data_IF_114063455485
#
_entry.id   IF_114063455485
#
_cell.length_a   1.000
_cell.length_b   1.000
_cell.length_c   1.000
_cell.angle_alpha   90.00
_cell.angle_beta   90.00
_cell.angle_gamma   90.00
#
_symmetry.space_group_name_H-M   'P 1'
#
loop_
_entity.id
_entity.type
_entity.pdbx_description
1 polymer ?
#
# COMPACT_ATOMS: atom_id res chain seq x y z
N UNK A 1 -19.69 -2.04 0.12
CA UNK A 1 -18.38 -1.72 -0.25
C UNK A 1 -18.07 -3.52 -0.67
N UNK A 2 -17.53 -4.36 0.44
CA UNK A 2 -16.76 -5.82 0.05
C UNK A 2 -17.45 -6.75 -1.16
N UNK A 3 -18.64 -6.20 -1.60
CA UNK A 3 -18.67 -7.10 -2.93
C UNK A 3 -18.05 -6.32 -4.14
N UNK A 4 -17.33 -5.06 -4.01
CA UNK A 4 -16.92 -4.24 -5.12
C UNK A 4 -15.19 -5.34 -5.68
N UNK A 5 -14.88 -5.54 -4.17
CA UNK A 5 -13.73 -5.93 -4.11
C UNK A 5 -13.50 -7.60 -4.57
N UNK A 6 -14.74 -8.37 -4.28
CA UNK A 6 -15.08 -9.58 -5.00
C UNK A 6 -15.17 -9.38 -5.84
N UNK A 7 -15.98 -8.26 -6.97
CA UNK A 7 -16.05 -8.25 -8.34
C UNK A 7 -14.92 -7.90 -9.17
N UNK A 8 -13.40 -7.54 -8.46
CA UNK A 8 -12.14 -7.36 -8.82
C UNK A 8 -11.56 -8.13 -9.48
N UNK A 9 -11.52 -8.27 -11.27
CA UNK A 9 -10.31 -9.19 -11.84
C UNK A 9 -9.38 -9.78 -11.17
N UNK A 10 -8.78 -10.62 -11.56
CA UNK A 10 -7.18 -10.87 -11.16
C UNK A 10 -6.42 -9.95 -11.33
N UNK A 11 -6.27 -9.43 -12.62
CA UNK A 11 -5.53 -8.40 -13.24
C UNK A 11 -5.92 -7.17 -12.34
N UNK A 12 -6.90 -6.54 -12.17
CA UNK A 12 -6.84 -5.76 -11.17
C UNK A 12 -6.85 -5.32 -10.14
N UNK A 13 -6.66 -6.94 -9.36
CA UNK A 13 -6.26 -7.38 -8.01
C UNK A 13 -4.65 -6.78 -8.36
N UNK A 14 -3.70 -7.15 -9.07
CA UNK A 14 -2.32 -7.31 -9.08
C UNK A 14 -1.86 -5.84 -9.15
N UNK A 15 -2.84 -4.91 -9.76
CA UNK A 15 -2.88 -3.58 -10.12
C UNK A 15 -3.00 -3.31 -8.91
N UNK A 16 -3.92 -3.43 -7.91
CA UNK A 16 -4.25 -3.09 -6.49
C UNK A 16 -3.21 -3.03 -5.52
N UNK A 17 -2.74 -4.58 -5.66
CA UNK A 17 -1.33 -4.78 -4.50
C UNK A 17 0.02 -4.18 -4.65
N UNK A 18 0.06 -3.47 -6.17
CA UNK A 18 1.28 -2.74 -6.60
C UNK A 18 1.45 -1.40 -6.24
N UNK A 19 -0.19 -1.14 -6.43
CA UNK A 19 -0.71 0.39 -5.67
C UNK A 19 -0.57 0.52 -4.51
N UNK A 20 -0.62 -0.23 -3.64
CA UNK A 20 -0.55 -0.18 -2.23
C UNK A 20 0.73 -0.16 -1.45
N UNK A 21 1.80 -1.44 -2.59
CA UNK A 21 3.16 -1.09 -2.20
C UNK A 21 3.89 0.34 -2.32
N UNK A 22 3.01 1.40 -3.24
CA UNK A 22 3.39 2.59 -3.43
C UNK A 22 4.10 2.42 -4.79
N UNK A 23 4.44 1.59 -5.97
CA UNK A 23 4.30 1.41 -7.12
C UNK A 23 4.26 2.48 -7.90
N UNK A 24 4.72 3.70 -8.56
CA UNK A 24 4.05 3.89 -9.33
C UNK A 24 3.70 3.43 -11.19
N UNK A 25 2.72 4.18 -12.25
CA UNK A 25 2.32 3.58 -13.48
C UNK A 25 3.38 2.54 -13.78
N UNK A 26 4.84 3.34 -14.28
CA UNK A 26 5.75 2.80 -15.07
C UNK A 26 6.01 1.64 -14.30
N UNK A 27 6.36 1.15 -13.27
CA UNK A 27 6.85 0.32 -12.45
C UNK A 27 5.72 -0.91 -12.69
N UNK A 28 4.34 -0.45 -12.21
CA UNK A 28 3.37 -1.46 -12.40
C UNK A 28 3.70 -1.74 -13.43
N UNK A 29 3.63 -1.27 -14.74
CA UNK A 29 3.69 -1.31 -15.56
C UNK A 29 4.57 -2.58 -16.85
N UNK A 30 5.80 -2.49 -15.94
CA UNK A 30 7.09 -3.28 -16.18
C UNK A 30 6.88 -4.73 -15.43
N UNK A 31 6.26 -4.65 -13.64
CA UNK A 31 6.16 -5.71 -13.08
C UNK A 31 5.14 -6.76 -13.77
N UNK A 32 4.09 -5.76 -14.21
CA UNK A 32 2.97 -6.46 -14.94
C UNK A 32 3.14 -7.09 -16.78
N UNK A 33 4.19 -6.78 -17.05
CA UNK A 33 4.43 -6.63 -18.61
C UNK A 33 3.74 -6.18 -19.33
N UNK A 34 3.17 -5.40 -19.52
CA UNK A 34 1.96 -4.39 -19.95
C UNK A 34 2.30 -2.93 -20.31
N UNK A 35 1.50 -2.56 -21.31
CA UNK A 35 1.86 -0.76 -21.48
C UNK A 35 1.08 -0.29 -20.81
N UNK A 36 1.71 1.08 -20.15
CA UNK A 36 1.34 2.08 -19.15
C UNK A 36 -0.07 2.35 -19.39
N UNK A 37 -0.22 2.66 -20.67
CA UNK A 37 -1.71 2.85 -21.26
C UNK A 37 -2.71 1.97 -20.67
N UNK A 38 -2.45 1.00 -20.71
CA UNK A 38 -3.53 -0.63 -20.29
C UNK A 38 -3.54 -0.35 -18.69
N UNK A 39 -2.03 -0.12 -17.91
CA UNK A 39 -2.39 0.10 -16.48
C UNK A 39 -3.24 1.00 -16.38
N UNK A 40 -3.28 2.54 -17.00
CA UNK A 40 -4.02 3.70 -16.44
C UNK A 40 -5.63 3.37 -17.33
N UNK A 41 -5.94 2.52 -17.99
CA UNK A 41 -7.05 1.67 -18.34
C UNK A 41 -7.78 0.89 -17.53
N UNK A 42 -6.71 0.19 -16.75
CA UNK A 42 -7.41 -0.87 -16.07
C UNK A 42 -7.72 0.30 -14.29
N UNK A 43 -6.93 1.64 -14.13
CA UNK A 43 -6.86 2.42 -12.86
C UNK A 43 -8.42 3.25 -13.19
N UNK A 44 -8.73 3.48 -14.53
CA UNK A 44 -9.76 4.07 -14.87
C UNK A 44 -10.87 2.91 -14.45
N UNK A 45 -10.98 2.09 -14.90
CA UNK A 45 -11.81 0.87 -14.47
C UNK A 45 -12.25 0.76 -13.05
N UNK A 46 -11.10 0.88 -12.12
CA UNK A 46 -11.23 0.54 -10.83
C UNK A 46 -11.91 2.07 -10.43
N UNK A 47 -11.97 2.92 -10.57
CA UNK A 47 -12.05 3.94 -9.97
C UNK A 47 -13.58 4.42 -10.36
N UNK A 48 -14.26 3.98 -11.58
CA UNK A 48 -15.48 3.86 -12.01
C UNK A 48 -16.28 3.32 -11.18
N UNK A 49 -15.78 1.51 -10.39
CA UNK A 49 -16.49 0.92 -9.90
C UNK A 49 -16.21 0.80 -8.40
N UNK A 50 -15.03 2.09 -8.03
CA UNK A 50 -15.31 2.41 -6.28
C UNK A 50 -15.94 3.82 -6.42
N UNK A 51 -16.46 4.21 -7.66
CA UNK A 51 -17.55 5.60 -7.42
C UNK A 51 -16.70 6.90 -7.55
N UNK A 52 -15.06 6.71 -7.49
CA UNK A 52 -13.99 7.71 -6.98
C UNK A 52 -14.54 8.81 -8.57
N UNK A 53 -15.35 10.40 -8.63
CA UNK A 53 -15.26 11.11 -9.51
C UNK A 53 -14.53 12.26 -9.42
N UNK A 54 -13.80 12.48 -8.24
CA UNK A 54 -12.79 13.64 -8.29
C UNK A 54 -11.97 13.48 -7.07
N UNK A 55 -11.01 14.51 -7.08
CA UNK A 55 -9.28 14.95 -6.25
C UNK A 55 -8.34 13.28 -6.43
N UNK A 56 -7.79 13.88 -5.86
CA UNK A 56 -6.57 12.62 -6.32
C UNK A 56 -6.68 11.01 -6.58
N UNK A 57 -7.47 10.67 -7.28
CA UNK A 57 -8.09 9.45 -7.53
C UNK A 57 -7.37 8.70 -7.11
N UNK A 58 -6.27 8.55 -7.40
CA UNK A 58 -5.18 7.29 -6.62
C UNK A 58 -4.65 6.73 -5.42
N UNK A 59 -5.06 8.39 -5.00
CA UNK A 59 -4.59 8.66 -3.17
C UNK A 59 -6.19 8.00 -2.39
N UNK A 60 -7.27 8.54 -3.03
CA UNK A 60 -8.17 7.90 -2.32
C UNK A 60 -8.88 6.29 -2.73
N UNK A 61 -8.32 6.03 -3.72
CA UNK A 61 -8.37 4.75 -3.96
C UNK A 61 -7.33 3.83 -3.22
N UNK A 62 -6.37 4.47 -2.92
CA UNK A 62 -5.20 3.81 -2.03
C UNK A 62 -6.13 3.68 -0.43
N UNK A 63 -6.34 5.10 0.18
CA UNK A 63 -6.87 5.22 0.92
C UNK A 63 -7.83 4.54 1.80
N UNK A 64 -8.44 4.24 0.69
CA UNK A 64 -10.26 3.72 0.65
C UNK A 64 -9.51 1.59 1.18
N UNK A 65 -8.59 1.45 0.81
CA UNK A 65 -8.37 0.13 0.46
C UNK A 65 -7.21 -0.50 1.74
N UNK A 66 -6.28 0.59 2.21
CA UNK A 66 -5.45 0.71 3.66
C UNK A 66 -6.15 0.63 4.84
N UNK A 67 -7.28 1.38 5.04
CA UNK A 67 -8.36 1.51 5.85
C UNK A 67 -9.23 0.25 6.20
N UNK A 68 -9.38 -0.60 5.16
CA UNK A 68 -9.90 -1.60 4.89
C UNK A 68 -9.06 -2.91 5.02
N UNK A 69 -7.73 -3.33 4.87
CA UNK A 69 -6.92 -4.16 5.45
C UNK A 69 -6.25 -3.98 7.02
N UNK A 70 -6.59 -2.68 7.71
CA UNK A 70 -6.44 -2.44 9.03
C UNK A 70 -7.45 -2.97 9.74
N UNK A 71 -8.65 -3.68 8.93
CA UNK A 71 -9.54 -4.24 9.70
C UNK A 71 -9.40 -5.81 9.80
N UNK A 72 -8.67 -6.49 8.64
CA UNK A 72 -8.85 -7.66 8.95
C UNK A 72 -7.72 -8.54 9.65
N UNK A 73 -6.71 -7.40 10.05
CA UNK A 73 -5.57 -8.35 11.03
C UNK A 73 -5.91 -8.62 12.65
N UNK A 74 -7.03 -7.88 12.84
CA UNK A 74 -7.49 -7.57 14.02
C UNK A 74 -8.49 -9.00 14.16
N UNK A 75 -8.78 -10.19 13.34
CA UNK A 75 -9.16 -10.65 13.44
C UNK A 75 -9.15 -12.64 13.46
N UNK A 76 -7.92 -12.49 13.39
CA UNK A 76 -7.15 -13.93 13.71
C UNK A 76 -6.51 -13.97 14.54
N UNK A 77 -7.13 -13.93 15.83
CA UNK A 77 -6.45 -14.57 17.44
C UNK A 77 -7.66 -15.65 16.86
N UNK A 78 -7.63 -16.61 16.58
CA UNK A 78 -7.89 -18.14 17.10
C UNK A 78 -7.58 -18.34 18.72
N UNK A 79 -7.96 -17.83 19.61
CA UNK A 79 -8.44 -17.96 20.90
C UNK A 79 -8.37 -19.36 21.29
N UNK A 80 -6.90 -20.53 21.61
CA UNK A 80 -6.87 -21.49 21.92
C UNK A 80 -6.90 -21.49 23.73
N UNK A 81 -7.57 -21.58 24.24
CA UNK A 81 -7.26 -21.60 25.95
C UNK A 81 -7.28 -22.80 26.49
N UNK A 82 -5.41 -22.90 27.13
CA UNK A 82 -5.02 -24.15 28.04
C UNK A 82 -3.56 -24.13 28.08
N UNK A 83 -2.91 -23.00 28.53
CA UNK A 83 -2.00 -23.81 29.87
C UNK A 83 -1.40 -22.17 30.42
N UNK A 84 -1.72 -22.58 31.79
CA UNK A 84 -0.51 -21.53 32.91
C UNK A 84 0.61 -22.18 32.65
N UNK A 85 1.59 -20.50 32.88
CA UNK A 85 2.07 -20.35 33.75
C UNK A 85 2.58 -18.79 33.86
N UNK A 86 2.58 -17.79 34.99
CA UNK A 86 2.64 -16.72 35.28
C UNK A 86 3.69 -17.08 36.26
N UNK A 87 4.79 -15.97 36.08
CA UNK A 87 4.84 -14.64 37.13
C UNK A 87 5.57 -13.70 36.21
N UNK A 88 4.92 -12.88 36.45
CA UNK A 88 4.46 -11.37 36.83
C UNK A 88 6.25 -10.85 36.90
N UNK A 89 6.11 -9.76 36.56
CA UNK A 89 7.01 -8.64 36.62
C UNK A 89 6.39 -7.09 36.32
N UNK A 90 5.58 -6.12 36.86
CA UNK A 90 5.44 -5.05 36.55
C UNK A 90 5.82 -4.02 35.76
N UNK A 91 5.41 -3.26 35.03
CA UNK A 91 5.96 -1.93 34.76
C UNK A 91 4.76 -0.87 34.22
N UNK A 92 3.95 -0.45 34.22
CA UNK A 92 3.91 0.94 33.37
C UNK A 92 4.76 1.85 33.80
N UNK A 93 4.16 3.13 33.20
CA UNK A 93 4.75 3.29 31.42
C UNK A 93 5.44 4.64 31.82
N UNK A 94 6.58 4.29 30.80
CA UNK A 94 7.26 6.23 30.66
C UNK A 94 7.48 6.31 29.19
N UNK A 95 7.21 7.34 29.01
CA UNK A 95 7.64 8.40 27.70
C UNK A 95 8.44 7.94 26.81
N UNK A 96 8.30 8.64 25.80
CA UNK A 96 9.21 9.46 24.74
C UNK A 96 10.91 8.69 24.42
N UNK A 97 10.57 8.69 23.17
CA UNK A 97 11.86 8.24 22.42
C UNK A 97 11.58 8.56 20.47
N UNK A 98 11.84 9.90 19.62
CA UNK A 98 11.82 9.65 18.69
C UNK A 98 12.73 8.63 17.97
N UNK A 99 12.59 8.13 17.10
CA UNK A 99 13.46 6.95 16.42
C UNK A 99 13.15 6.39 14.68
N UNK A 100 13.18 7.64 13.93
CA UNK A 100 13.78 7.28 12.77
C UNK A 100 13.03 6.34 12.09
N UNK A 101 12.44 6.08 11.00
CA UNK A 101 12.00 6.08 9.92
C UNK A 101 12.74 5.61 8.53
N UNK A 102 13.90 4.56 8.54
CA UNK A 102 15.16 4.20 7.63
C UNK A 102 13.95 4.33 6.31
N UNK A 103 14.70 5.39 5.04
CA UNK A 103 14.52 5.35 4.11
C UNK A 103 15.73 4.60 3.11
N UNK A 104 15.11 3.73 2.28
CA UNK A 104 16.35 3.33 1.84
C UNK A 104 16.81 4.48 0.50
N UNK A 105 17.70 4.57 0.68
CA UNK A 105 19.05 5.57 -0.18
C UNK A 105 19.80 5.54 -1.21
N UNK A 106 19.26 5.99 -2.45
CA UNK A 106 20.05 6.13 -3.74
C UNK A 106 18.92 6.58 -4.47
N UNK A 107 19.23 7.99 -4.49
CA UNK A 107 19.09 8.68 -5.79
C UNK A 107 20.63 8.94 -5.57
N UNK A 108 21.38 8.85 -6.95
CA UNK A 108 22.41 9.92 -7.78
C UNK A 108 22.41 10.33 -8.40
N UNK A 109 22.47 11.60 -8.51
CA UNK A 109 22.39 12.22 -9.76
C UNK A 109 23.48 11.95 -10.90
N UNK A 110 23.10 12.47 -12.06
CA UNK A 110 24.61 12.64 -13.10
C UNK A 110 23.89 13.74 -13.71
N UNK A 111 23.90 15.11 -14.22
CA UNK A 111 23.59 16.36 -14.39
C UNK A 111 25.05 16.72 -14.13
N UNK A 112 25.73 16.59 -15.13
CA UNK A 112 27.37 17.38 -14.90
C UNK A 112 27.70 17.41 -17.07
N UNK A 113 27.06 17.86 -17.58
CA UNK A 113 27.79 18.80 -18.62
C UNK A 113 27.26 20.90 -18.71
N UNK A 114 28.08 21.54 -18.02
CA UNK A 114 28.24 22.69 -18.57
C UNK A 114 29.73 22.90 -17.48
N UNK A 115 30.63 23.59 -18.11
CA UNK A 115 32.29 24.14 -18.14
C UNK A 115 32.55 23.94 -19.37
N UNK A 116 32.04 25.25 -20.22
CA UNK A 116 33.46 26.56 -20.02
C UNK A 116 34.38 25.89 -21.06
N UNK A 117 34.35 26.54 -22.45
CA UNK A 117 36.16 27.03 -22.99
C UNK A 117 35.33 28.23 -23.84
#
# INVERSE_FOLDING_TARGET
MDEQLNRVGRRERQIIDLLLQGCDNSEIAQDLHIAERTVKAHFNRLFQRFGIKGGIKRVKLATMLYRRQLWSEKQSTPEDPAKENMPSSNLSPKAARTGKLRIPSALQNTLSRITSA
#
